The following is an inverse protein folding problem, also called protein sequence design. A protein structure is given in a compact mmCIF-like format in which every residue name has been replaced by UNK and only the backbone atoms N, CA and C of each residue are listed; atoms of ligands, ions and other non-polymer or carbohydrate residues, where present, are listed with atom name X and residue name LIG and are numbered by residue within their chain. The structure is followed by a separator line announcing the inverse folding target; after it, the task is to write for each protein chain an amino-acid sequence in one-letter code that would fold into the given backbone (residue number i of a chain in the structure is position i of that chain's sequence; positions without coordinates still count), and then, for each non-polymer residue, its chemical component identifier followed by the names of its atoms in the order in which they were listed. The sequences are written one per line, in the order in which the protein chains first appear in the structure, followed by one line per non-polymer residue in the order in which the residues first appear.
data_IF_979923819893
#
_entry.id   IF_979923819893
#
_cell.length_a   1.000
_cell.length_b   1.000
_cell.length_c   1.000
_cell.angle_alpha   90.00
_cell.angle_beta   90.00
_cell.angle_gamma   90.00
#
_symmetry.space_group_name_H-M   'P 1'
#
loop_
_entity.id
_entity.type
_entity.pdbx_description
1 polymer ?
#
# COMPACT_ATOMS: atom_id res chain seq x y z
N UNK A 1 5.75 39.32 -19.62
CA UNK A 1 6.57 38.69 -18.20
C UNK A 1 5.15 38.56 -17.99
N UNK A 2 3.61 39.20 -17.68
CA UNK A 2 2.34 38.98 -16.82
C UNK A 2 2.18 37.88 -17.14
N UNK A 3 2.39 37.81 -18.59
CA UNK A 3 1.71 36.03 -18.85
C UNK A 3 2.52 34.95 -18.26
N UNK A 4 3.58 34.98 -18.60
CA UNK A 4 4.93 34.17 -17.41
C UNK A 4 4.74 33.67 -16.14
N UNK A 5 4.20 34.88 -15.78
CA UNK A 5 4.06 34.76 -14.10
C UNK A 5 2.53 34.41 -13.56
N UNK A 6 1.83 34.37 -14.87
CA UNK A 6 0.49 33.83 -14.26
C UNK A 6 0.01 32.43 -14.45
N UNK A 7 1.19 32.18 -15.37
CA UNK A 7 1.35 30.81 -15.76
C UNK A 7 1.97 29.91 -15.00
N UNK A 8 3.29 30.92 -14.65
CA UNK A 8 3.97 29.76 -12.92
C UNK A 8 3.12 29.70 -11.86
N UNK A 9 2.41 30.90 -11.66
CA UNK A 9 1.25 30.70 -10.41
C UNK A 9 0.02 29.91 -10.66
N UNK A 10 -0.39 29.78 -11.75
CA UNK A 10 -1.46 28.72 -12.42
C UNK A 10 -0.82 27.46 -12.35
N UNK A 11 0.49 27.18 -12.70
CA UNK A 11 1.25 25.57 -12.41
C UNK A 11 1.54 25.20 -11.00
N UNK A 12 1.68 26.63 -10.25
CA UNK A 12 2.13 26.58 -8.84
C UNK A 12 1.14 25.78 -7.84
N UNK A 13 -0.33 26.59 -7.87
CA UNK A 13 -1.60 26.20 -7.14
C UNK A 13 -2.13 25.03 -7.98
N UNK A 14 -2.12 24.85 -9.29
CA UNK A 14 -2.31 23.31 -9.85
C UNK A 14 -1.61 22.33 -8.85
N UNK A 15 -0.15 22.14 -8.56
CA UNK A 15 0.49 21.09 -8.08
C UNK A 15 0.22 21.00 -6.84
N UNK A 16 0.15 22.11 -5.76
CA UNK A 16 -0.56 22.03 -5.05
C UNK A 16 -1.74 21.59 -4.35
N UNK A 17 -2.85 21.89 -5.30
CA UNK A 17 -3.79 21.29 -5.35
C UNK A 17 -3.96 19.56 -5.56
N UNK A 18 -2.99 19.59 -6.57
CA UNK A 18 -2.41 18.41 -6.82
C UNK A 18 -2.59 17.00 -5.43
N UNK A 19 -0.94 17.87 -5.08
CA UNK A 19 -0.60 17.37 -3.63
C UNK A 19 -1.74 17.45 -2.59
N UNK A 20 -2.26 17.83 -2.35
CA UNK A 20 -3.46 18.03 -1.55
C UNK A 20 -4.28 16.98 -1.32
N UNK A 21 -4.72 16.58 -3.29
CA UNK A 21 -5.65 15.51 -2.82
C UNK A 21 -4.66 14.19 -2.69
N UNK A 22 -4.06 14.21 -3.23
CA UNK A 22 -2.70 12.92 -3.13
C UNK A 22 -2.46 12.09 -1.68
N UNK A 23 -2.71 13.51 -0.62
CA UNK A 23 -2.45 13.40 0.89
C UNK A 23 -3.56 13.06 1.03
N UNK A 24 -4.71 13.56 0.75
CA UNK A 24 -6.14 13.49 1.20
C UNK A 24 -6.64 11.68 1.13
N UNK A 25 -5.94 11.77 -0.39
CA UNK A 25 -6.44 10.05 -1.14
C UNK A 25 -6.12 9.05 -0.29
N UNK A 26 -4.89 9.46 0.28
CA UNK A 26 -3.71 8.50 0.65
C UNK A 26 -3.52 8.62 1.97
N UNK A 27 -4.04 8.79 3.09
CA UNK A 27 -2.97 8.97 4.38
C UNK A 27 -2.70 7.82 4.69
N UNK A 28 -2.19 8.22 5.72
CA UNK A 28 -0.81 6.82 6.53
C UNK A 28 -2.01 6.11 6.63
N UNK A 29 -1.32 4.96 6.63
CA UNK A 29 -2.33 3.44 6.87
C UNK A 29 -1.25 2.57 7.29
N UNK A 30 -1.86 0.98 8.04
CA UNK A 30 -1.51 0.14 8.18
C UNK A 30 -1.31 -0.98 7.37
N UNK A 31 -0.54 -1.56 7.45
CA UNK A 31 -0.66 -2.89 6.22
C UNK A 31 -0.15 -4.21 7.05
N UNK A 32 -0.30 -5.10 6.27
CA UNK A 32 0.39 -6.35 6.63
C UNK A 32 1.52 -6.97 5.76
N UNK A 33 2.57 -6.63 5.53
CA UNK A 33 3.55 -6.87 4.42
C UNK A 33 4.12 -8.23 4.30
N UNK A 34 3.23 -9.11 3.46
CA UNK A 34 3.42 -10.84 2.91
C UNK A 34 4.48 -11.39 2.27
N UNK A 35 4.59 -10.26 1.16
CA UNK A 35 5.90 -10.80 0.61
C UNK A 35 6.32 -9.61 -0.33
N UNK A 36 7.27 -9.79 -1.60
CA UNK A 36 8.35 -9.03 -2.23
C UNK A 36 7.99 -9.50 -3.66
N UNK A 37 8.08 -8.95 -4.76
CA UNK A 37 8.13 -9.05 -5.83
C UNK A 37 8.27 -8.47 -7.13
N UNK A 38 9.11 -8.44 -8.19
CA UNK A 38 9.01 -7.25 -9.22
C UNK A 38 8.08 -6.68 -9.67
N UNK A 39 7.38 -7.97 -9.96
CA UNK A 39 5.94 -7.05 -10.56
C UNK A 39 4.30 -7.90 -10.42
N UNK A 40 3.85 -7.38 -11.00
CA UNK A 40 2.28 -7.47 -10.57
C UNK A 40 1.63 -8.95 -10.41
N UNK A 41 2.60 -9.74 -11.90
CA UNK A 41 2.06 -11.08 -11.89
C UNK A 41 2.30 -11.80 -10.84
N UNK A 42 4.08 -11.64 -10.10
CA UNK A 42 4.83 -12.22 -8.77
C UNK A 42 3.50 -12.04 -8.01
N UNK A 43 3.12 -11.14 -7.72
CA UNK A 43 2.79 -10.46 -6.37
C UNK A 43 1.30 -11.37 -6.21
N UNK A 44 0.94 -11.47 -7.63
CA UNK A 44 -0.84 -12.07 -7.53
C UNK A 44 -0.40 -13.31 -6.87
N UNK A 45 -0.09 -13.93 -7.78
CA UNK A 45 0.73 -15.69 -7.52
C UNK A 45 1.07 -15.94 -5.90
N UNK A 46 1.96 -14.79 -5.08
CA UNK A 46 2.40 -14.97 -4.00
C UNK A 46 1.14 -14.64 -2.74
N UNK A 47 0.46 -14.08 -3.83
CA UNK A 47 -1.17 -13.73 -2.72
C UNK A 47 -2.21 -14.37 -2.87
N UNK A 48 -2.28 -15.35 -3.51
CA UNK A 48 -3.15 -16.65 -3.92
C UNK A 48 -2.74 -17.58 -3.06
N UNK A 49 -1.84 -17.59 -2.76
CA UNK A 49 -0.76 -18.76 -2.12
C UNK A 49 -0.93 -18.41 -0.51
N UNK A 50 -0.54 -17.33 -0.18
CA UNK A 50 -0.99 -16.75 1.17
C UNK A 50 -2.39 -16.57 1.34
N UNK A 51 -3.29 -16.47 0.92
CA UNK A 51 -4.77 -16.87 1.26
C UNK A 51 -5.44 -17.94 1.06
N UNK A 52 -4.93 -19.19 0.51
CA UNK A 52 -4.82 -20.13 0.55
C UNK A 52 -4.44 -21.01 1.93
N UNK A 53 -3.16 -20.17 2.06
CA UNK A 53 -2.33 -20.82 3.23
C UNK A 53 -2.94 -20.48 5.09
N UNK A 54 -3.42 -18.86 4.71
CA UNK A 54 -3.89 -18.28 6.01
C UNK A 54 -5.51 -17.83 5.77
N UNK A 55 -5.73 -18.31 6.61
CA UNK A 55 -7.50 -18.00 6.52
C UNK A 55 -7.51 -16.58 7.16
N UNK A 56 -7.17 -16.06 7.42
CA UNK A 56 -6.72 -14.69 8.44
C UNK A 56 -6.76 -13.46 7.18
N UNK A 57 -6.06 -13.86 5.68
CA UNK A 57 -5.98 -12.84 4.66
C UNK A 57 -7.06 -13.49 3.30
N UNK A 58 -8.19 -14.39 3.72
CA UNK A 58 -8.99 -14.60 2.91
C UNK A 58 -9.61 -13.78 2.46
N UNK A 59 -10.20 -12.71 3.73
CA UNK A 59 -11.26 -11.64 2.78
C UNK A 59 -10.17 -10.13 2.84
N UNK A 60 -8.93 -10.07 2.79
CA UNK A 60 -8.22 -8.92 2.49
C UNK A 60 -7.50 -8.75 0.96
N UNK A 61 -7.43 -7.49 0.87
CA UNK A 61 -7.41 -7.31 -0.59
C UNK A 61 -5.82 -7.16 -0.49
N UNK A 62 -5.32 -7.43 -1.69
CA UNK A 62 -3.40 -7.04 -1.89
C UNK A 62 -3.22 -5.84 -2.72
N UNK A 63 -2.03 -5.41 -2.01
CA UNK A 63 -1.58 -4.37 -2.98
C UNK A 63 -0.16 -4.50 -2.87
N UNK A 64 0.28 -3.55 -3.98
CA UNK A 64 2.03 -3.29 -4.19
C UNK A 64 2.02 -1.88 -3.96
N UNK A 65 3.46 -1.81 -2.81
CA UNK A 65 3.87 -0.39 -2.96
C UNK A 65 5.13 -0.32 -3.22
N UNK A 66 5.73 0.56 -4.04
CA UNK A 66 6.86 0.65 -4.68
C UNK A 66 8.07 0.39 -3.57
N UNK A 67 9.20 -0.78 -3.94
CA UNK A 67 10.83 -0.09 -2.74
C UNK A 67 11.74 -0.42 -3.57
N UNK A 68 12.28 0.09 -4.14
CA UNK A 68 13.48 0.62 -4.53
C UNK A 68 13.27 -0.69 -6.00
N UNK A 69 13.91 -1.37 -6.36
CA UNK A 69 14.11 -2.12 -7.39
C UNK A 69 12.62 -3.17 -7.49
N UNK A 70 11.81 -3.53 -6.61
CA UNK A 70 10.83 -4.68 -6.23
C UNK A 70 9.71 -3.85 -6.07
N UNK A 71 8.70 -4.97 -5.44
CA UNK A 71 7.41 -4.26 -4.92
C UNK A 71 7.09 -5.19 -3.74
N UNK A 72 6.50 -4.48 -2.30
CA UNK A 72 5.85 -4.96 -0.95
C UNK A 72 4.52 -5.22 -1.66
N UNK A 73 4.39 -6.59 -1.40
CA UNK A 73 2.75 -7.29 -1.03
C UNK A 73 2.36 -6.46 0.26
N UNK A 74 1.71 -6.24 0.24
CA UNK A 74 0.68 -5.99 1.28
C UNK A 74 -0.71 -6.02 1.19
N UNK A 75 -1.56 -6.48 2.27
CA UNK A 75 -2.49 -6.71 2.86
C UNK A 75 -3.66 -5.88 3.55
N UNK A 76 -4.24 -4.91 2.96
CA UNK A 76 -5.05 -4.67 4.27
C UNK A 76 -6.18 -3.15 3.49
N UNK A 77 -6.12 -1.84 3.43
CA UNK A 77 -5.57 -1.64 5.28
C UNK A 77 -6.24 -1.96 6.21
N UNK A 78 -5.51 -2.54 7.51
CA UNK A 78 -6.33 -2.35 8.78
C UNK A 78 -6.64 -1.05 9.43
N UNK A 79 -7.77 -0.82 9.80
CA UNK A 79 -8.35 0.22 10.56
C UNK A 79 -7.77 0.79 11.55
N UNK A 80 -6.54 0.00 12.28
CA UNK A 80 -6.28 0.57 13.67
C UNK A 80 -4.08 -0.66 13.76
N UNK A 81 -3.18 0.04 14.02
CA UNK A 81 -2.57 -0.70 14.63
C UNK A 81 -2.66 -1.82 15.31
N UNK A 82 -3.73 -2.28 16.54
CA UNK A 82 -3.79 -3.12 17.13
C UNK A 82 -4.60 -4.16 16.38
N UNK A 83 -5.43 -3.76 14.99
CA UNK A 83 -6.00 -4.55 14.01
C UNK A 83 -5.24 -5.75 13.41
N UNK A 84 -3.82 -4.51 13.05
CA UNK A 84 -2.67 -4.91 11.93
C UNK A 84 -1.80 -5.62 12.52
N UNK A 85 -1.91 -5.46 14.42
CA UNK A 85 -0.37 -6.27 15.19
C UNK A 85 -1.35 -7.87 15.36
N UNK A 86 -2.91 -7.79 15.63
CA UNK A 86 -3.38 -9.15 15.91
C UNK A 86 -3.47 -9.88 14.38
N UNK A 87 -3.84 -9.50 13.02
CA UNK A 87 -3.13 -10.42 12.01
C UNK A 87 -2.06 -10.81 12.29
N UNK A 88 -0.89 -10.10 12.43
CA UNK A 88 0.14 -10.39 12.38
C UNK A 88 0.49 -11.83 12.96
N UNK A 89 0.20 -11.53 14.58
CA UNK A 89 0.05 -12.84 15.22
C UNK A 89 -0.10 -13.91 14.74
N UNK A 90 -1.57 -13.63 13.90
CA UNK A 90 -2.17 -15.11 13.57
C UNK A 90 -1.44 -15.73 12.44
N UNK A 91 -0.76 -14.53 11.67
CA UNK A 91 0.04 -15.02 10.86
C UNK A 91 1.33 -16.08 11.04
N UNK A 92 1.59 -15.49 12.38
CA UNK A 92 3.23 -15.87 12.94
C UNK A 92 2.58 -17.25 13.73
N UNK A 93 1.82 -17.70 14.50
CA UNK A 93 0.98 -18.84 14.81
C UNK A 93 0.54 -19.96 13.13
N UNK A 94 0.70 -19.59 11.97
CA UNK A 94 1.06 -20.13 10.84
C UNK A 94 1.85 -20.37 10.18
N UNK A 95 3.05 -20.01 10.88
CA UNK A 95 4.03 -19.95 10.62
C UNK A 95 4.92 -19.26 9.31
N UNK A 96 3.97 -17.78 9.33
CA UNK A 96 4.12 -16.64 8.12
C UNK A 96 5.10 -15.49 9.21
N UNK A 97 6.03 -15.24 8.25
CA UNK A 97 6.91 -14.29 8.85
C UNK A 97 6.51 -12.74 8.61
N UNK A 98 4.99 -12.62 8.21
CA UNK A 98 4.52 -11.44 7.69
C UNK A 98 4.71 -10.53 8.77
N UNK A 99 5.01 -9.05 8.28
CA UNK A 99 4.97 -8.13 9.31
C UNK A 99 4.17 -6.56 9.32
N UNK A 100 3.59 -5.83 10.27
CA UNK A 100 3.11 -4.83 10.27
C UNK A 100 3.63 -3.80 9.28
N UNK A 101 3.89 -3.18 8.60
CA UNK A 101 4.12 -2.32 7.65
C UNK A 101 3.40 -0.50 7.58
N UNK A 102 3.74 0.18 7.43
CA UNK A 102 3.32 1.69 8.02
C UNK A 102 3.46 2.27 6.56
N UNK A 103 2.40 2.93 5.67
CA UNK A 103 2.94 3.91 4.50
C UNK A 103 2.41 5.01 5.18
N UNK A 104 3.09 5.73 4.74
CA UNK A 104 3.28 7.20 4.46
C UNK A 104 2.45 8.27 3.95
N UNK A 105 2.00 8.93 4.71
CA UNK A 105 0.72 9.78 3.95
C UNK A 105 1.46 10.55 2.36
N UNK A 106 0.02 10.56 1.74
CA UNK A 106 0.51 10.33 0.51
C UNK A 106 1.33 9.48 -0.48
N UNK A 107 1.99 8.52 0.38
CA UNK A 107 2.09 7.05 -0.46
C UNK A 107 1.18 6.30 -1.20
N UNK A 108 0.77 6.47 -2.71
CA UNK A 108 0.15 5.60 -2.96
C UNK A 108 0.28 4.00 -3.39
N UNK A 109 -0.33 3.07 -3.17
CA UNK A 109 -0.47 1.96 -3.54
C UNK A 109 -1.46 1.56 -4.58
N UNK A 110 -1.17 0.55 -5.50
CA UNK A 110 -1.85 -0.30 -6.58
C UNK A 110 -2.50 -1.64 -6.35
N UNK A 111 -3.39 -1.66 -6.23
CA UNK A 111 -4.02 -3.02 -6.06
C UNK A 111 -3.58 -4.35 -7.14
N UNK A 112 -3.72 -5.03 -6.25
CA UNK A 112 -2.73 -6.24 -7.61
C UNK A 112 -4.09 -7.49 -7.53
N UNK A 113 -4.13 -8.07 -8.28
CA UNK A 113 -5.24 -8.76 -8.91
C UNK A 113 -5.06 -10.01 -8.66
N UNK A 114 -5.77 -10.82 -8.44
CA UNK A 114 -5.91 -11.82 -7.90
C UNK A 114 -6.08 -13.03 -9.47
#
# INVERSE_FOLDING_TARGET
EAKEAARRKAEADARAKAEKKRLADNPARYWLQIGVGRNNSALGFTLRRMKKDHSVLAKKDGWSAAWGATNRLVVGPFATLAKAKDAEAEMKKGGSDAFVWRSDAGEELAKVGE
#
